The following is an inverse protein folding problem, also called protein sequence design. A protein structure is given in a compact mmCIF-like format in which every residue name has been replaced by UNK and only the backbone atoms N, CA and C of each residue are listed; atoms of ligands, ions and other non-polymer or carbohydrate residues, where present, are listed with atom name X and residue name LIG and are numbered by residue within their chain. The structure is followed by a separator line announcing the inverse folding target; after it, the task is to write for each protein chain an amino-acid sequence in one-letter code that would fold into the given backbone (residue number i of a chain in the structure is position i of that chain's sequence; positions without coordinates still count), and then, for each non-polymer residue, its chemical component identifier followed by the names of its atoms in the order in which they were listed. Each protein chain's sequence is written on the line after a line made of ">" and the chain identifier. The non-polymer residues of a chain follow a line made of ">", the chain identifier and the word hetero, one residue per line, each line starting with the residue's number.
data_IF_288897802303
#
_entry.id   IF_288897802303
#
_cell.length_a   1.000
_cell.length_b   1.000
_cell.length_c   1.000
_cell.angle_alpha   90.00
_cell.angle_beta   90.00
_cell.angle_gamma   90.00
#
_symmetry.space_group_name_H-M   'P 1'
#
loop_
_entity.id
_entity.type
_entity.pdbx_description
1 polymer ?
#
# COMPACT_ATOMS: atom_id res chain seq x y z
N UNK A 1 -14.43 -4.14 31.69
CA UNK A 1 -14.67 -5.36 30.56
C UNK A 1 -13.85 -4.89 29.25
N UNK A 2 -13.25 -4.99 28.74
CA UNK A 2 -12.31 -4.19 27.84
C UNK A 2 -12.58 -4.91 26.13
N UNK A 3 -12.97 -5.89 26.17
CA UNK A 3 -13.25 -6.99 25.04
C UNK A 3 -14.59 -6.23 24.35
N UNK A 4 -16.04 -6.10 25.51
CA UNK A 4 -17.11 -5.38 24.47
C UNK A 4 -16.93 -4.00 24.38
N UNK A 5 -15.96 -3.38 24.72
CA UNK A 5 -15.86 -1.92 24.31
C UNK A 5 -14.65 -1.48 23.56
N UNK A 6 -13.81 -3.15 22.42
CA UNK A 6 -12.69 -2.52 21.98
C UNK A 6 -13.86 -1.46 20.08
N UNK A 7 -14.51 -1.60 19.79
CA UNK A 7 -14.93 -0.96 18.76
C UNK A 7 -15.05 0.61 19.10
N UNK A 8 -15.65 0.97 20.26
CA UNK A 8 -16.19 2.48 20.96
C UNK A 8 -14.03 2.78 21.03
N UNK A 9 -13.52 2.02 22.10
CA UNK A 9 -12.18 2.53 21.99
C UNK A 9 -11.23 2.92 21.12
N UNK A 10 -11.35 1.77 19.76
CA UNK A 10 -10.69 2.56 18.57
C UNK A 10 -10.98 3.25 17.93
N UNK A 11 -11.98 3.94 18.15
CA UNK A 11 -13.04 5.20 17.39
C UNK A 11 -12.29 6.06 18.34
N UNK A 12 -11.99 6.11 19.57
CA UNK A 12 -11.83 7.07 20.23
C UNK A 12 -10.63 8.03 20.32
N UNK A 13 -9.46 7.19 19.42
CA UNK A 13 -8.83 7.72 19.58
C UNK A 13 -8.05 8.44 17.98
N UNK A 14 -7.97 9.73 17.98
CA UNK A 14 -7.47 10.53 16.82
C UNK A 14 -6.50 10.26 16.00
N UNK A 15 -5.32 9.59 16.55
CA UNK A 15 -4.00 9.57 16.47
C UNK A 15 -3.96 7.77 16.09
N UNK A 16 -4.80 7.02 16.42
CA UNK A 16 -4.55 5.52 15.72
C UNK A 16 -4.92 5.77 13.94
N UNK A 17 -4.10 5.54 13.44
CA UNK A 17 -4.17 4.99 11.97
C UNK A 17 -4.64 3.80 12.03
N UNK A 18 -6.09 4.15 11.40
CA UNK A 18 -7.29 2.63 11.50
C UNK A 18 -6.19 1.54 10.58
N UNK A 19 -5.94 0.44 11.33
CA UNK A 19 -5.43 -0.73 10.49
C UNK A 19 -6.84 -1.30 10.11
N UNK A 20 -6.85 -0.80 8.64
CA UNK A 20 -7.77 -1.13 7.99
C UNK A 20 -8.63 -2.62 7.92
N UNK A 21 -9.91 -2.34 8.79
CA UNK A 21 -10.67 -3.67 9.38
C UNK A 21 -11.33 -4.21 8.07
N UNK A 22 -10.83 -4.07 7.01
CA UNK A 22 -11.61 -4.90 5.82
C UNK A 22 -10.73 -5.98 5.27
N UNK A 23 -11.18 -6.26 4.34
CA UNK A 23 -10.35 -7.06 3.53
C UNK A 23 -9.50 -6.41 2.68
N UNK A 24 -8.13 -7.12 2.72
CA UNK A 24 -6.69 -6.26 2.11
C UNK A 24 -7.42 -6.29 0.60
N UNK A 25 -6.91 -4.48 0.38
CA UNK A 25 -7.41 -4.66 -1.01
C UNK A 25 -6.48 -5.21 -1.67
N UNK A 26 -6.40 -5.68 -2.85
CA UNK A 26 -5.81 -6.34 -3.74
C UNK A 26 -6.18 -5.40 -5.29
N UNK A 27 -4.37 -5.23 -5.73
CA UNK A 27 -4.54 -4.44 -6.86
C UNK A 27 -3.37 -5.49 -7.78
N UNK A 28 -4.25 -6.41 -8.66
CA UNK A 28 -3.65 -7.20 -9.64
C UNK A 28 -2.93 -6.46 -10.74
N UNK A 29 -3.89 -5.70 -11.61
CA UNK A 29 -2.92 -5.08 -12.38
C UNK A 29 -2.25 -3.44 -12.43
N UNK A 30 -2.20 -3.28 -11.31
CA UNK A 30 -0.98 -2.14 -10.30
C UNK A 30 0.04 -2.97 -10.21
N UNK A 31 -0.10 -4.47 -9.83
CA UNK A 31 1.25 -5.71 -9.24
C UNK A 31 1.75 -5.88 -10.94
N UNK A 32 1.24 -6.09 -11.61
CA UNK A 32 1.64 -6.71 -12.92
C UNK A 32 2.57 -5.33 -14.15
N UNK A 33 2.28 -4.45 -14.11
CA UNK A 33 2.83 -3.41 -14.49
C UNK A 33 3.72 -2.76 -13.53
N UNK A 34 3.48 -2.72 -12.28
CA UNK A 34 5.16 -2.46 -11.79
C UNK A 34 6.12 -2.97 -11.72
N UNK A 35 5.78 -4.52 -12.02
CA UNK A 35 6.61 -5.46 -11.81
C UNK A 35 7.55 -5.44 -13.02
N UNK A 36 6.76 -5.00 -14.44
CA UNK A 36 7.36 -4.69 -15.47
C UNK A 36 8.14 -3.22 -15.69
N UNK A 37 7.71 -2.75 -15.16
CA UNK A 37 8.50 -1.66 -14.93
C UNK A 37 9.38 -2.28 -14.20
N UNK A 38 9.76 -2.29 -13.20
CA UNK A 38 10.60 -3.03 -11.97
C UNK A 38 11.72 -3.75 -13.36
N UNK A 39 11.34 -4.92 -14.21
CA UNK A 39 12.01 -5.70 -15.02
C UNK A 39 13.02 -4.88 -15.78
N UNK A 40 12.27 -3.80 -16.56
CA UNK A 40 12.64 -3.06 -17.36
C UNK A 40 13.90 -2.15 -16.86
N UNK A 41 13.67 -2.08 -15.72
CA UNK A 41 15.37 -1.04 -15.09
C UNK A 41 15.76 -1.82 -14.58
N UNK A 42 15.82 -3.16 -14.08
CA UNK A 42 16.82 -4.01 -13.72
C UNK A 42 17.34 -4.42 -15.04
N UNK A 43 16.75 -4.95 -16.26
CA UNK A 43 17.65 -4.87 -17.43
C UNK A 43 18.37 -4.00 -18.23
N UNK A 44 18.36 -2.44 -17.64
CA UNK A 44 19.18 -1.60 -17.87
C UNK A 44 19.92 -1.51 -16.39
N UNK A 45 20.34 -2.31 -15.48
CA UNK A 45 21.05 -2.20 -14.52
C UNK A 45 20.79 -0.85 -13.98
N UNK A 46 19.59 -0.32 -13.75
CA UNK A 46 19.44 0.68 -13.11
C UNK A 46 18.84 0.29 -11.89
N UNK A 47 19.23 1.07 -10.55
CA UNK A 47 19.03 0.43 -9.52
C UNK A 47 17.55 1.29 -9.18
N UNK A 48 16.28 0.03 -8.78
CA UNK A 48 15.40 0.48 -8.07
C UNK A 48 15.07 0.67 -6.40
N UNK A 49 14.68 1.67 -6.24
CA UNK A 49 14.83 1.61 -4.69
C UNK A 49 12.89 2.03 -4.25
N UNK A 50 12.45 1.46 -2.72
CA UNK A 50 11.88 1.32 -2.36
C UNK A 50 10.84 2.65 -2.63
N UNK A 51 11.66 3.80 -2.71
CA UNK A 51 10.86 5.10 -2.62
C UNK A 51 10.31 5.44 -4.10
N UNK A 52 11.17 4.93 -5.03
CA UNK A 52 10.61 5.05 -6.84
C UNK A 52 9.35 4.30 -7.05
N UNK A 53 9.55 2.99 -6.34
CA UNK A 53 8.47 1.90 -6.20
C UNK A 53 7.07 2.68 -6.12
N UNK A 54 7.06 3.30 -4.83
CA UNK A 54 5.84 4.33 -3.93
C UNK A 54 5.13 5.57 -4.73
N UNK A 55 6.74 6.02 -5.44
CA UNK A 55 6.43 7.27 -6.63
C UNK A 55 5.40 6.22 -8.01
N UNK A 56 6.45 5.60 -8.45
CA UNK A 56 5.37 5.09 -9.18
C UNK A 56 4.23 4.14 -9.45
N UNK A 57 3.81 3.77 -7.89
CA UNK A 57 2.61 2.59 -7.68
C UNK A 57 1.56 4.38 -7.51
N UNK A 58 2.32 5.20 -6.87
CA UNK A 58 0.83 6.37 -7.12
C UNK A 58 0.84 7.03 -8.16
N UNK A 59 1.93 7.34 -9.06
CA UNK A 59 1.54 7.58 -10.53
C UNK A 59 0.30 6.84 -11.26
N UNK A 60 0.74 5.49 -11.14
CA UNK A 60 0.10 4.38 -11.90
C UNK A 60 -1.81 4.39 -11.71
N UNK A 61 -1.47 4.69 -9.80
CA UNK A 61 -2.89 4.71 -9.25
C UNK A 61 -3.76 5.70 -9.63
N UNK A 62 -3.25 6.42 -10.15
CA UNK A 62 -3.82 8.09 -10.97
C UNK A 62 -4.51 8.22 -12.46
N UNK A 63 -3.70 6.88 -13.76
CA UNK A 63 -4.35 6.85 -14.79
C UNK A 63 -5.24 6.21 -14.70
#
# INVERSE_FOLDING_TARGET
>A
DWCNKRGELMMAQPHVKHLNSGAKPSYPDLKVELADWIRVHCNELKPVSRSMVQVKAAALAKS
#
